data_IF_390744423269
#
_entry.id   IF_390744423269
#
_cell.length_a   1.000
_cell.length_b   1.000
_cell.length_c   1.000
_cell.angle_alpha   90.00
_cell.angle_beta   90.00
_cell.angle_gamma   90.00
#
_symmetry.space_group_name_H-M   'P 1'
#
loop_
_entity.id
_entity.type
_entity.pdbx_description
1 polymer ?
2 non-polymer ?
3 non-polymer ?
4 water ?
#
# COMPACT_ATOMS: atom_id res chain seq x y z
N UNK A 1 -14.27 17.30 9.28
CA UNK A 1 -14.96 17.03 7.98
C UNK A 1 -14.75 15.58 7.58
N UNK A 2 -15.18 15.18 6.37
CA UNK A 2 -14.95 13.82 5.94
C UNK A 2 -13.43 13.60 5.84
N UNK A 3 -13.04 12.37 5.61
CA UNK A 3 -11.64 12.05 5.22
C UNK A 3 -11.60 12.21 3.72
N UNK A 4 -10.48 12.71 3.21
CA UNK A 4 -10.29 12.84 1.77
C UNK A 4 -9.51 11.64 1.23
N UNK A 5 -9.96 11.18 0.10
CA UNK A 5 -9.42 9.99 -0.59
C UNK A 5 -9.28 10.22 -2.07
N UNK A 6 -8.33 9.54 -2.66
CA UNK A 6 -8.09 9.54 -4.13
C UNK A 6 -8.00 8.11 -4.61
N UNK A 7 -8.56 7.81 -5.75
CA UNK A 7 -8.34 6.54 -6.44
C UNK A 7 -7.00 6.54 -7.16
N UNK A 8 -6.30 5.44 -7.09
CA UNK A 8 -5.00 5.33 -7.72
C UNK A 8 -4.57 3.89 -7.96
N UNK A 9 -3.58 3.70 -8.80
CA UNK A 9 -2.83 2.45 -8.90
C UNK A 9 -1.40 2.71 -8.46
N UNK A 10 -0.71 1.63 -8.15
CA UNK A 10 0.71 1.66 -7.80
C UNK A 10 1.45 0.72 -8.72
N UNK A 11 2.66 1.09 -9.12
CA UNK A 11 3.60 0.14 -9.75
C UNK A 11 4.97 0.27 -9.11
N UNK A 12 5.65 -0.85 -8.93
CA UNK A 12 7.00 -0.87 -8.33
C UNK A 12 7.99 -0.26 -9.35
N UNK A 13 9.21 -0.03 -8.88
CA UNK A 13 10.19 0.73 -9.68
C UNK A 13 10.69 -0.14 -10.84
N UNK A 14 10.39 -1.42 -10.82
CA UNK A 14 10.70 -2.28 -12.00
C UNK A 14 9.51 -2.28 -12.89
N UNK A 15 8.45 -1.50 -12.63
CA UNK A 15 7.22 -1.28 -13.39
C UNK A 15 6.35 -2.53 -13.37
N UNK A 16 6.38 -3.29 -12.29
CA UNK A 16 5.36 -4.33 -12.03
C UNK A 16 4.09 -3.73 -11.44
N UNK A 17 2.95 -4.18 -11.94
CA UNK A 17 1.59 -3.81 -11.46
C UNK A 17 1.22 -4.72 -10.29
N UNK A 18 0.28 -4.28 -9.46
CA UNK A 18 -0.25 -5.08 -8.33
C UNK A 18 -1.64 -5.60 -8.71
N UNK A 19 -1.81 -6.92 -8.70
CA UNK A 19 -3.07 -7.62 -9.07
C UNK A 19 -3.42 -8.60 -7.94
N UNK A 20 -4.72 -8.76 -7.66
CA UNK A 20 -5.24 -9.72 -6.64
C UNK A 20 -5.29 -11.12 -7.25
N UNK A 21 -4.76 -12.12 -6.54
CA UNK A 21 -4.77 -13.56 -6.92
C UNK A 21 -5.78 -14.31 -6.04
N UNK A 22 -5.30 -14.99 -5.00
CA UNK A 22 -6.16 -15.74 -4.05
C UNK A 22 -6.85 -14.81 -3.06
N UNK A 23 -7.78 -15.34 -2.24
CA UNK A 23 -8.43 -14.53 -1.21
C UNK A 23 -7.39 -13.76 -0.37
N UNK A 24 -7.46 -12.43 -0.40
CA UNK A 24 -6.66 -11.50 0.44
C UNK A 24 -5.18 -11.54 0.00
N UNK A 25 -4.90 -11.90 -1.26
CA UNK A 25 -3.52 -12.15 -1.76
C UNK A 25 -3.19 -11.16 -2.87
N UNK A 26 -2.33 -10.20 -2.53
CA UNK A 26 -1.85 -9.12 -3.42
C UNK A 26 -0.43 -9.49 -3.84
N UNK A 27 -0.22 -9.62 -5.15
CA UNK A 27 1.07 -10.02 -5.77
C UNK A 27 1.44 -8.95 -6.81
N UNK A 28 2.67 -8.99 -7.33
CA UNK A 28 3.14 -8.04 -8.37
C UNK A 28 3.62 -8.81 -9.60
N UNK A 29 3.25 -8.31 -10.77
CA UNK A 29 3.70 -8.90 -12.06
C UNK A 29 3.71 -7.80 -13.10
N UNK A 30 4.54 -8.12 -14.11
CA UNK A 30 4.60 -7.32 -15.33
C UNK A 30 3.31 -7.47 -16.11
N UNK A 31 2.67 -6.39 -16.47
CA UNK A 31 1.31 -6.32 -17.06
C UNK A 31 1.30 -5.21 -18.07
N UNK A 32 0.62 -5.44 -19.21
CA UNK A 32 0.44 -4.42 -20.24
C UNK A 32 -0.74 -4.88 -21.10
N UNK A 33 -1.43 -3.90 -21.64
CA UNK A 33 -2.55 -4.12 -22.58
C UNK A 33 -3.82 -4.53 -21.87
N UNK A 34 -4.54 -5.51 -22.44
CA UNK A 34 -5.89 -5.88 -21.95
C UNK A 34 -5.77 -6.27 -20.47
N UNK A 35 -4.75 -7.05 -20.11
CA UNK A 35 -4.61 -7.62 -18.75
C UNK A 35 -4.51 -6.48 -17.70
N UNK A 36 -4.40 -5.20 -18.10
CA UNK A 36 -4.15 -4.09 -17.12
C UNK A 36 -5.42 -3.83 -16.32
N UNK A 37 -6.57 -4.22 -16.84
CA UNK A 37 -7.85 -4.21 -16.10
C UNK A 37 -7.72 -4.99 -14.79
N UNK A 38 -6.83 -5.98 -14.67
CA UNK A 38 -6.72 -6.86 -13.49
C UNK A 38 -6.05 -6.09 -12.34
N UNK A 39 -5.39 -4.98 -12.62
CA UNK A 39 -4.65 -4.31 -11.54
C UNK A 39 -5.59 -3.78 -10.46
N UNK A 40 -5.08 -3.74 -9.24
CA UNK A 40 -5.85 -3.27 -8.08
C UNK A 40 -5.90 -1.76 -8.13
N UNK A 41 -7.09 -1.22 -7.96
CA UNK A 41 -7.30 0.20 -7.72
C UNK A 41 -7.46 0.42 -6.23
N UNK A 42 -6.62 1.28 -5.72
CA UNK A 42 -6.62 1.69 -4.31
C UNK A 42 -7.47 2.93 -4.13
N UNK A 43 -8.07 3.04 -2.96
CA UNK A 43 -8.55 4.32 -2.43
C UNK A 43 -7.55 4.72 -1.39
N UNK A 44 -6.74 5.72 -1.65
CA UNK A 44 -5.70 6.25 -0.74
C UNK A 44 -6.33 7.34 0.06
N UNK A 45 -6.46 7.14 1.36
CA UNK A 45 -7.06 8.14 2.28
C UNK A 45 -5.92 8.92 2.94
N UNK A 46 -6.13 10.22 3.18
CA UNK A 46 -5.14 11.08 3.83
C UNK A 46 -5.52 11.21 5.29
N UNK A 47 -4.79 10.56 6.16
CA UNK A 47 -5.27 10.28 7.52
C UNK A 47 -4.47 11.05 8.56
N UNK A 48 -4.94 10.98 9.79
CA UNK A 48 -4.24 11.56 10.95
C UNK A 48 -2.89 10.89 11.18
N UNK A 49 -1.89 11.69 11.48
CA UNK A 49 -0.56 11.18 11.83
C UNK A 49 0.50 12.26 11.71
N UNK A 50 1.67 11.99 12.25
CA UNK A 50 2.89 12.82 12.09
C UNK A 50 3.18 13.04 10.59
N UNK A 51 3.40 14.29 10.17
CA UNK A 51 3.47 14.70 8.75
C UNK A 51 4.63 15.68 8.56
N UNK A 52 5.31 15.62 7.43
CA UNK A 52 6.32 16.61 6.99
C UNK A 52 6.19 16.80 5.47
N UNK A 53 7.01 17.67 4.90
CA UNK A 53 6.84 18.05 3.47
C UNK A 53 6.78 16.80 2.63
N UNK A 54 7.67 15.85 2.90
CA UNK A 54 7.84 14.71 1.96
C UNK A 54 7.32 13.40 2.57
N UNK A 55 6.64 13.45 3.73
CA UNK A 55 6.17 12.27 4.53
C UNK A 55 4.71 12.48 4.93
N UNK A 56 3.79 11.73 4.30
CA UNK A 56 2.33 12.05 4.35
C UNK A 56 1.65 10.77 4.81
N UNK A 57 0.92 10.77 5.93
CA UNK A 57 0.32 9.53 6.43
C UNK A 57 -0.92 9.20 5.61
N UNK A 58 -0.98 7.95 5.13
CA UNK A 58 -2.13 7.51 4.29
C UNK A 58 -2.61 6.15 4.81
N UNK A 59 -3.82 5.80 4.40
CA UNK A 59 -4.30 4.43 4.42
C UNK A 59 -4.54 4.02 2.99
N UNK A 60 -4.34 2.72 2.76
CA UNK A 60 -4.53 2.12 1.44
C UNK A 60 -5.65 1.11 1.51
N UNK A 61 -6.85 1.50 1.14
CA UNK A 61 -7.99 0.62 0.96
C UNK A 61 -8.14 0.15 -0.47
N UNK A 62 -8.79 -0.97 -0.71
CA UNK A 62 -9.10 -1.42 -2.07
C UNK A 62 -10.36 -0.68 -2.51
N UNK A 63 -10.38 -0.15 -3.73
CA UNK A 63 -11.54 0.63 -4.17
C UNK A 63 -12.87 -0.14 -4.04
N UNK A 64 -13.77 0.51 -3.31
CA UNK A 64 -15.18 0.08 -3.02
C UNK A 64 -15.17 -1.33 -2.43
N UNK A 65 -14.15 -1.61 -1.62
CA UNK A 65 -14.10 -2.86 -0.81
C UNK A 65 -13.79 -2.43 0.60
N UNK A 66 -14.29 -3.15 1.58
CA UNK A 66 -13.99 -2.88 3.00
C UNK A 66 -12.74 -3.69 3.36
N UNK A 67 -11.66 -3.43 2.64
CA UNK A 67 -10.39 -4.13 2.82
C UNK A 67 -9.29 -3.08 2.81
N UNK A 68 -8.38 -3.17 3.75
CA UNK A 68 -7.26 -2.21 3.89
C UNK A 68 -5.99 -3.00 4.05
N UNK A 69 -4.92 -2.48 3.50
CA UNK A 69 -3.60 -2.98 3.88
C UNK A 69 -3.34 -2.62 5.33
N UNK A 70 -2.67 -3.56 6.01
CA UNK A 70 -2.56 -3.60 7.49
C UNK A 70 -1.21 -4.19 7.89
N UNK A 71 -0.53 -3.60 8.88
CA UNK A 71 0.76 -4.11 9.35
C UNK A 71 0.55 -4.65 10.77
N UNK A 72 0.79 -5.95 10.91
CA UNK A 72 0.62 -6.62 12.23
C UNK A 72 1.80 -7.56 12.41
N UNK A 73 2.02 -7.91 13.69
CA UNK A 73 2.96 -9.00 13.98
C UNK A 73 2.29 -10.33 13.64
N UNK A 74 2.97 -11.17 12.85
CA UNK A 74 2.45 -12.52 12.57
C UNK A 74 3.59 -13.47 12.84
N UNK A 75 3.29 -14.57 13.54
CA UNK A 75 4.33 -15.53 13.97
C UNK A 75 5.56 -14.68 14.36
N UNK A 76 5.33 -13.63 15.14
CA UNK A 76 6.38 -12.74 15.73
C UNK A 76 7.13 -11.85 14.71
N UNK A 77 6.60 -11.55 13.54
CA UNK A 77 7.29 -10.64 12.57
C UNK A 77 6.32 -9.54 12.08
N UNK A 78 6.79 -8.30 11.81
CA UNK A 78 6.00 -7.27 11.11
C UNK A 78 5.66 -7.86 9.74
N UNK A 79 4.36 -8.02 9.46
CA UNK A 79 3.86 -8.54 8.17
C UNK A 79 2.78 -7.61 7.62
N UNK A 80 2.64 -7.68 6.31
CA UNK A 80 1.58 -6.99 5.54
C UNK A 80 0.40 -7.94 5.44
N UNK A 81 -0.81 -7.47 5.73
CA UNK A 81 -2.02 -8.26 5.49
C UNK A 81 -3.08 -7.36 4.88
N UNK A 82 -4.08 -7.98 4.28
CA UNK A 82 -5.33 -7.29 3.90
C UNK A 82 -6.29 -7.58 5.00
N UNK A 83 -6.93 -6.60 5.57
CA UNK A 83 -7.80 -6.76 6.73
C UNK A 83 -9.16 -6.18 6.37
N UNK A 84 -10.22 -6.93 6.69
CA UNK A 84 -11.65 -6.54 6.57
C UNK A 84 -12.02 -5.55 7.68
N UNK A 85 -12.89 -4.58 7.39
CA UNK A 85 -13.40 -3.65 8.39
C UNK A 85 -14.91 -3.53 8.23
N UNK A 86 -15.51 -2.84 9.18
CA UNK A 86 -16.96 -2.56 9.09
C UNK A 86 -17.16 -1.48 8.05
N UNK A 87 -17.87 -1.71 6.93
CA UNK A 87 -17.96 -0.73 5.85
C UNK A 87 -18.75 0.53 6.22
N UNK A 88 -19.42 0.50 7.36
CA UNK A 88 -20.18 1.71 7.82
C UNK A 88 -19.20 2.71 8.42
N UNK A 89 -18.01 2.28 8.82
CA UNK A 89 -17.14 3.08 9.72
C UNK A 89 -15.86 3.55 8.99
N UNK A 90 -15.67 3.12 7.76
CA UNK A 90 -14.39 3.36 7.03
C UNK A 90 -14.73 3.92 5.67
N UNK A 91 -13.84 4.72 5.07
CA UNK A 91 -12.64 5.17 5.72
C UNK A 91 -13.00 6.22 6.75
N UNK A 92 -12.03 6.51 7.56
CA UNK A 92 -12.15 7.58 8.56
C UNK A 92 -10.84 8.32 8.68
N UNK A 93 -10.89 9.51 9.27
CA UNK A 93 -9.68 10.34 9.34
C UNK A 93 -8.70 9.73 10.34
N UNK A 94 -9.17 9.26 11.49
CA UNK A 94 -8.34 8.66 12.54
C UNK A 94 -8.28 7.14 12.35
N UNK A 95 -7.55 6.73 11.33
CA UNK A 95 -7.38 5.28 11.11
C UNK A 95 -6.44 4.74 12.19
N UNK A 96 -6.69 3.51 12.64
CA UNK A 96 -5.83 2.81 13.60
C UNK A 96 -4.43 2.64 13.02
N UNK A 97 -3.42 2.57 13.87
CA UNK A 97 -2.02 2.73 13.44
C UNK A 97 -1.62 1.61 12.49
N UNK A 98 -2.13 0.40 12.64
CA UNK A 98 -1.75 -0.73 11.77
C UNK A 98 -2.13 -0.43 10.31
N UNK A 99 -3.04 0.49 10.06
CA UNK A 99 -3.50 0.81 8.68
C UNK A 99 -2.69 1.95 8.09
N UNK A 100 -1.83 2.63 8.85
CA UNK A 100 -1.21 3.90 8.43
C UNK A 100 0.17 3.58 7.85
N UNK A 101 0.39 4.17 6.68
CA UNK A 101 1.70 4.18 6.00
C UNK A 101 2.12 5.62 5.87
N UNK A 102 3.41 5.83 6.06
CA UNK A 102 4.04 7.11 5.69
C UNK A 102 4.43 7.03 4.21
N UNK A 103 3.75 7.80 3.40
CA UNK A 103 4.05 7.91 1.97
C UNK A 103 5.17 8.96 1.84
N UNK A 104 6.33 8.50 1.46
CA UNK A 104 7.59 9.28 1.46
C UNK A 104 7.98 9.51 0.00
N UNK A 105 8.23 10.74 -0.41
CA UNK A 105 8.60 11.05 -1.80
C UNK A 105 10.11 11.25 -1.81
N UNK A 106 10.86 10.36 -2.46
CA UNK A 106 12.34 10.60 -2.63
C UNK A 106 12.68 10.32 -4.10
N UNK A 107 13.33 11.31 -4.73
CA UNK A 107 13.90 11.20 -6.09
C UNK A 107 12.80 10.66 -7.01
N UNK A 108 11.66 11.33 -6.96
CA UNK A 108 10.58 11.18 -7.96
C UNK A 108 9.97 9.78 -7.84
N UNK A 109 10.21 9.07 -6.73
CA UNK A 109 9.55 7.79 -6.41
C UNK A 109 8.86 7.90 -5.06
N UNK A 110 8.04 6.92 -4.75
CA UNK A 110 7.34 6.87 -3.45
C UNK A 110 7.76 5.62 -2.71
N UNK A 111 7.91 5.74 -1.41
CA UNK A 111 8.04 4.59 -0.52
C UNK A 111 6.88 4.66 0.48
N UNK A 112 6.42 3.52 0.93
CA UNK A 112 5.33 3.44 1.92
C UNK A 112 5.88 2.69 3.14
N UNK A 113 6.27 3.49 4.13
CA UNK A 113 6.77 2.94 5.39
C UNK A 113 5.61 2.64 6.33
N UNK A 114 5.61 1.51 7.00
CA UNK A 114 4.66 1.30 8.11
C UNK A 114 4.77 2.35 9.21
N UNK A 115 3.71 3.07 9.55
CA UNK A 115 3.71 3.98 10.72
C UNK A 115 3.94 3.12 11.96
N UNK A 116 3.36 1.95 12.05
CA UNK A 116 3.45 1.08 13.27
C UNK A 116 4.88 0.57 13.41
N UNK A 117 5.54 0.19 12.32
CA UNK A 117 6.85 -0.49 12.36
C UNK A 117 7.84 0.33 11.57
N UNK A 118 8.58 1.24 12.24
CA UNK A 118 9.53 2.12 11.58
C UNK A 118 10.54 1.30 10.80
N UNK A 119 10.80 1.77 9.57
CA UNK A 119 11.78 1.24 8.62
C UNK A 119 11.40 -0.11 8.03
N UNK A 120 10.12 -0.44 8.12
CA UNK A 120 9.48 -1.55 7.37
C UNK A 120 8.60 -0.92 6.28
N UNK A 121 8.76 -1.47 5.08
CA UNK A 121 8.21 -0.86 3.84
C UNK A 121 7.42 -1.86 3.07
N UNK A 122 6.36 -1.36 2.43
CA UNK A 122 5.69 -2.17 1.35
C UNK A 122 6.76 -2.50 0.29
N UNK A 123 6.87 -3.75 -0.02
CA UNK A 123 7.95 -4.31 -0.85
C UNK A 123 7.41 -5.28 -1.89
N UNK A 124 8.14 -5.41 -3.00
CA UNK A 124 7.92 -6.49 -3.94
C UNK A 124 9.22 -7.25 -4.17
N UNK A 125 9.08 -8.44 -4.70
CA UNK A 125 10.24 -9.25 -5.14
C UNK A 125 10.59 -8.91 -6.57
N UNK A 126 11.84 -9.19 -6.96
CA UNK A 126 12.23 -9.08 -8.38
C UNK A 126 11.49 -10.10 -9.27
N UNK A 127 11.29 -11.31 -8.79
CA UNK A 127 10.53 -12.36 -9.49
C UNK A 127 9.08 -11.93 -9.69
N UNK A 128 8.50 -12.43 -10.77
CA UNK A 128 7.08 -12.24 -11.17
C UNK A 128 6.21 -13.10 -10.27
N UNK A 129 4.99 -12.63 -10.01
CA UNK A 129 3.90 -13.40 -9.39
C UNK A 129 4.20 -13.80 -7.96
N UNK A 130 4.90 -12.95 -7.20
CA UNK A 130 5.19 -13.20 -5.78
C UNK A 130 4.44 -12.17 -4.95
N UNK A 131 4.16 -12.51 -3.69
CA UNK A 131 3.37 -11.64 -2.82
C UNK A 131 4.02 -10.26 -2.66
N UNK A 132 3.16 -9.28 -2.49
CA UNK A 132 3.53 -7.97 -1.88
C UNK A 132 3.73 -8.23 -0.40
N UNK A 133 4.74 -7.69 0.22
CA UNK A 133 5.06 -8.01 1.62
C UNK A 133 5.59 -6.78 2.30
N UNK A 134 5.77 -6.87 3.61
CA UNK A 134 6.45 -5.86 4.40
C UNK A 134 7.91 -6.26 4.62
N UNK A 135 8.80 -5.41 4.17
CA UNK A 135 10.23 -5.73 4.17
C UNK A 135 10.93 -4.77 5.06
N UNK A 136 11.92 -5.28 5.82
CA UNK A 136 12.56 -4.56 6.95
C UNK A 136 13.80 -3.81 6.50
N UNK A 137 13.95 -3.56 5.20
CA UNK A 137 14.93 -2.56 4.72
C UNK A 137 14.50 -1.99 3.36
N UNK A 138 14.62 -0.66 3.22
CA UNK A 138 14.62 0.10 1.93
C UNK A 138 16.03 0.01 1.32
N UNK A 139 16.72 -1.14 1.46
CA UNK A 139 18.01 -1.47 0.82
C UNK A 139 18.05 -2.94 0.39
N UNK A 140 18.85 -3.31 -0.63
CA UNK A 140 19.07 -4.71 -1.07
C UNK A 140 18.30 -5.07 -2.35
N UNK A 141 17.92 -6.34 -2.52
CA UNK A 141 17.40 -6.92 -3.79
C UNK A 141 15.89 -6.68 -3.94
N UNK A 142 15.15 -6.66 -2.82
CA UNK A 142 13.71 -6.33 -2.83
C UNK A 142 13.45 -4.86 -3.14
N UNK A 143 12.29 -4.62 -3.72
CA UNK A 143 11.94 -3.33 -4.29
C UNK A 143 11.02 -2.60 -3.31
N UNK A 144 11.35 -1.37 -2.97
CA UNK A 144 10.61 -0.58 -1.96
C UNK A 144 10.17 0.75 -2.55
N UNK A 145 10.39 1.01 -3.85
CA UNK A 145 10.05 2.27 -4.52
C UNK A 145 8.91 2.00 -5.49
N UNK A 146 8.02 2.93 -5.58
CA UNK A 146 6.81 2.84 -6.41
C UNK A 146 6.57 4.13 -7.10
N UNK A 147 5.75 4.11 -8.16
CA UNK A 147 5.08 5.26 -8.71
C UNK A 147 3.58 5.10 -8.57
N UNK A 148 2.87 6.22 -8.48
CA UNK A 148 1.39 6.24 -8.37
C UNK A 148 0.86 6.73 -9.72
N UNK A 149 -0.28 6.17 -10.12
CA UNK A 149 -1.08 6.66 -11.27
C UNK A 149 -2.42 7.07 -10.70
N UNK A 150 -2.90 8.25 -10.96
CA UNK A 150 -4.21 8.74 -10.51
C UNK A 150 -5.25 8.17 -11.49
N UNK A 151 -6.36 7.70 -10.93
CA UNK A 151 -7.49 7.04 -11.65
C UNK A 151 -8.73 7.94 -11.46
N UNK A 152 -9.64 7.97 -12.45
CA UNK A 152 -10.99 8.58 -12.32
C UNK A 152 -11.76 7.90 -11.18
X LIG B 1 -14.19 10.78 9.72
X LIG B 1 -15.47 10.20 10.10
X LIG B 1 -14.24 12.23 9.84
X LIG B 1 -13.18 10.25 10.58
X LIG B 1 -13.91 10.44 8.35
X LIG C 1 -9.34 -1.95 16.76
X LIG C 1 -9.76 -1.76 15.38
X LIG C 1 -10.11 -1.07 17.60
X LIG C 1 -9.54 -3.33 17.11
X LIG C 1 -7.92 -1.62 16.91
X LIG D 1 0.25 -11.97 -0.82
X LIG D 1 0.19 -13.36 -0.87
X LIG D 1 0.25 -11.30 0.48
X LIG D 1 -0.08 -9.80 0.32
X LIG D 1 0.05 -9.01 1.62
X LIG D 1 -1.13 -8.05 1.53
X LIG D 1 0.35 -13.39 -3.37
X LIG D 1 -0.13 -17.26 -4.03
X LIG D 1 0.13 -14.06 0.14
X LIG D 1 0.02 -15.87 -3.58
X LIG D 1 0.00 -15.45 -2.29
X LIG D 1 0.19 -14.02 -2.21
X LIG D 1 -2.14 -8.87 0.79
X LIG D 1 -1.42 -9.77 -0.03
X LIG D 1 0.27 -14.52 -4.63
#
# INVERSE_FOLDING_TARGET
>A
APVRSLNCTLRDSQQKSLVMSGPYELKALHLQGQDMEQQVVFSMSFVQGEESNDKIPVALGLKEKNLYLSCVLKDDKPTLQLESVDPKNYPKKKMEKRFVFNKIEINNKLEFESAQFPNWYISTSQAENMPVFLGGTKGGQDITDFTMQFVSS
>B hetero
1 SO4 S O1 O2 O3 O4
>C hetero
1 SO4 S O1 O2 O3 O4
>D hetero
1 S8P N1 C4 C5 C6 C7 C8 N C O C1 C2 C3 C9 O1 S
#
